data_IF_085165454778
#
_entry.id   IF_085165454778
#
_cell.length_a   1.000
_cell.length_b   1.000
_cell.length_c   1.000
_cell.angle_alpha   90.00
_cell.angle_beta   90.00
_cell.angle_gamma   90.00
#
_symmetry.space_group_name_H-M   'P 1'
#
loop_
_entity.id
_entity.type
_entity.pdbx_description
1 polymer ?
#
# COMPACT_ATOMS: atom_id res chain seq x y z
N UNK A 1 -6.18 2.48 37.76
CA UNK A 1 -6.31 2.80 36.05
C UNK A 1 -5.36 2.29 35.45
N UNK A 2 -5.93 1.20 34.92
CA UNK A 2 -5.12 0.43 33.77
C UNK A 2 -5.27 1.36 32.45
N UNK A 3 -3.92 1.50 32.28
CA UNK A 3 -3.73 2.77 30.98
C UNK A 3 -3.30 1.22 30.06
N UNK A 4 -4.59 0.60 29.80
CA UNK A 4 -4.11 -0.25 28.15
C UNK A 4 -3.97 0.55 26.90
N UNK A 5 -2.21 0.34 26.96
CA UNK A 5 -2.28 1.01 25.69
C UNK A 5 -2.57 0.01 24.67
N UNK A 6 -3.41 0.47 23.91
CA UNK A 6 -3.91 -0.54 22.50
C UNK A 6 -2.95 -0.64 21.63
N UNK A 7 -2.02 -1.70 21.53
CA UNK A 7 -1.40 -1.69 20.75
C UNK A 7 -1.99 -1.78 19.39
N UNK A 8 -2.08 -0.66 18.85
CA UNK A 8 -2.69 -0.89 17.74
C UNK A 8 -1.94 -1.96 15.97
N UNK A 9 -2.93 -2.81 16.34
CA UNK A 9 -2.51 -4.44 15.40
C UNK A 9 -2.14 -3.30 14.16
N UNK A 10 -0.66 -3.75 13.61
CA UNK A 10 0.14 -3.54 12.31
C UNK A 10 -1.03 -3.61 11.26
N UNK A 11 -1.12 -3.12 10.47
CA UNK A 11 -2.22 -2.46 9.14
C UNK A 11 -1.21 -3.89 8.21
N UNK A 12 -2.85 -5.00 7.97
CA UNK A 12 -2.66 -5.73 7.20
C UNK A 12 -2.51 -5.32 5.85
N UNK A 13 -2.17 -6.22 4.34
CA UNK A 13 -2.40 -6.03 3.62
C UNK A 13 -3.24 -5.79 3.22
N UNK A 14 -4.94 -6.21 3.77
CA UNK A 14 -6.08 -5.89 3.40
C UNK A 14 -6.16 -4.88 4.14
N UNK A 15 -5.81 -3.98 4.60
CA UNK A 15 -6.15 -2.69 5.76
C UNK A 15 -5.62 -1.72 5.00
N UNK A 16 -4.70 -2.02 4.03
CA UNK A 16 -3.99 -0.58 2.80
C UNK A 16 -4.55 -1.11 1.66
N UNK A 17 -5.14 -2.47 1.03
CA UNK A 17 -5.99 -2.28 -0.11
C UNK A 17 -7.56 -1.65 0.55
N UNK A 18 -8.07 -1.81 1.57
CA UNK A 18 -9.47 -1.03 1.98
C UNK A 18 -9.43 0.34 1.99
N UNK A 19 -8.06 0.88 2.14
CA UNK A 19 -7.59 2.23 2.34
C UNK A 19 -8.10 2.91 1.22
N UNK A 20 -6.70 2.22 0.08
CA UNK A 20 -6.39 2.36 -1.25
C UNK A 20 -8.07 2.79 -2.15
N UNK A 21 -9.01 1.77 -1.81
CA UNK A 21 -10.27 1.68 -2.62
C UNK A 21 -10.96 2.46 -1.96
N UNK A 22 -10.77 3.13 -1.07
CA UNK A 22 -11.86 3.71 -0.37
C UNK A 22 -11.33 4.93 -0.72
N UNK A 23 -10.37 5.93 -0.65
CA UNK A 23 -9.54 7.16 -1.22
C UNK A 23 -9.41 7.33 -3.09
N UNK A 24 -9.53 6.04 -3.77
CA UNK A 24 -10.14 5.81 -5.06
C UNK A 24 -11.57 6.17 -5.29
N UNK A 25 -12.36 5.92 -4.24
CA UNK A 25 -13.58 6.16 -4.80
C UNK A 25 -14.54 7.45 -4.59
N UNK A 26 -13.64 7.90 -3.46
CA UNK A 26 -13.81 8.88 -2.18
C UNK A 26 -13.11 10.30 -3.75
N UNK A 27 -12.08 9.75 -4.28
CA UNK A 27 -11.70 10.79 -5.53
C UNK A 27 -12.41 10.57 -7.04
N UNK A 28 -12.88 9.55 -7.37
CA UNK A 28 -13.76 9.35 -8.59
C UNK A 28 -14.94 10.48 -8.31
N UNK A 29 -15.42 10.19 -7.47
CA UNK A 29 -16.67 11.53 -6.72
C UNK A 29 -15.82 12.72 -7.04
N UNK A 30 -14.98 13.08 -6.15
CA UNK A 30 -14.65 14.25 -6.34
C UNK A 30 -14.02 14.79 -7.77
N UNK A 31 -14.02 13.95 -8.47
CA UNK A 31 -13.64 14.56 -10.04
C UNK A 31 -14.98 14.87 -10.65
N UNK A 32 -15.82 14.06 -10.22
CA UNK A 32 -16.97 14.62 -10.51
C UNK A 32 -17.61 15.78 -10.90
N UNK A 33 -17.46 16.07 -9.38
CA UNK A 33 -17.78 17.29 -8.76
C UNK A 33 -16.77 18.82 -8.97
N UNK A 34 -15.57 18.37 -9.56
CA UNK A 34 -14.91 19.75 -9.91
C UNK A 34 -15.57 20.68 -10.05
N UNK A 35 -15.44 21.28 -9.68
CA UNK A 35 -15.87 22.70 -10.54
C UNK A 35 -15.00 23.90 -10.75
N UNK A 36 -13.67 23.37 -9.91
CA UNK A 36 -12.50 24.64 -10.32
C UNK A 36 -11.02 24.08 -10.01
N UNK A 37 -9.96 24.66 -10.58
CA UNK A 37 -8.69 24.16 -10.63
C UNK A 37 -8.28 23.83 -9.08
N UNK A 38 -8.21 24.02 -8.29
CA UNK A 38 -8.00 24.16 -6.91
C UNK A 38 -8.73 22.49 -6.34
N UNK A 39 -9.95 22.03 -6.97
CA UNK A 39 -10.93 21.03 -6.36
C UNK A 39 -10.01 19.92 -7.22
N UNK A 40 -9.78 20.48 -8.51
CA UNK A 40 -9.03 19.20 -9.55
C UNK A 40 -7.49 18.51 -8.90
N UNK A 41 -6.95 19.72 -8.61
CA UNK A 41 -5.52 19.43 -7.36
C UNK A 41 -5.82 18.99 -6.72
N UNK A 42 -7.09 19.17 -5.75
CA UNK A 42 -7.25 18.41 -4.42
C UNK A 42 -7.58 17.06 -4.62
N UNK A 43 -7.98 16.79 -5.79
CA UNK A 43 -8.55 15.41 -6.24
C UNK A 43 -7.74 14.53 -6.92
N UNK A 44 -6.70 14.83 -7.76
CA UNK A 44 -4.95 14.21 -8.02
C UNK A 44 -4.85 13.74 -6.67
N UNK A 45 -4.27 14.77 -5.93
CA UNK A 45 -3.74 14.59 -4.48
C UNK A 45 -4.22 13.38 -3.80
N UNK A 46 -5.69 13.17 -3.57
CA UNK A 46 -6.21 11.72 -3.03
C UNK A 46 -6.21 10.91 -3.79
N UNK A 47 -5.81 10.96 -5.20
CA UNK A 47 -6.02 9.59 -6.29
C UNK A 47 -4.25 9.31 -5.93
N UNK A 48 -3.41 10.99 -5.89
CA UNK A 48 -1.72 9.53 -6.05
C UNK A 48 -1.80 9.25 -4.49
N UNK A 49 -2.15 9.76 -3.30
CA UNK A 49 -1.83 8.96 -1.96
C UNK A 49 -2.72 7.77 -2.45
N UNK A 50 -4.04 7.89 -2.85
CA UNK A 50 -4.88 6.24 -2.55
C UNK A 50 -3.52 5.26 -3.68
N UNK A 51 -3.21 5.66 -5.02
CA UNK A 51 -2.33 4.66 -5.88
C UNK A 51 -1.07 4.17 -4.45
N UNK A 52 -0.77 5.45 -3.87
CA UNK A 52 0.86 4.98 -3.11
C UNK A 52 0.61 4.05 -1.80
N UNK A 53 -1.16 4.05 -1.27
CA UNK A 53 -1.25 3.32 -0.42
C UNK A 53 -1.82 1.85 -1.15
N UNK A 54 -1.99 1.89 -2.14
CA UNK A 54 -2.02 0.17 -2.84
C UNK A 54 -0.76 -0.29 -3.22
N UNK A 55 0.08 0.52 -3.62
CA UNK A 55 1.62 -0.38 -4.25
C UNK A 55 1.78 -0.38 -2.70
N UNK A 56 1.82 -0.03 -1.07
CA UNK A 56 2.31 -0.17 -0.21
C UNK A 56 1.46 -1.52 0.53
N UNK A 57 0.20 -1.81 0.24
CA UNK A 57 -0.30 -2.91 0.22
C UNK A 57 0.23 -4.71 -0.32
N UNK A 58 0.23 -3.91 -1.85
CA UNK A 58 0.95 -5.00 -2.75
C UNK A 58 2.24 -5.28 -2.32
N UNK A 59 2.88 -4.58 -1.92
CA UNK A 59 4.51 -4.68 -1.06
C UNK A 59 4.57 -5.28 -0.12
N UNK A 60 3.65 -4.67 1.02
CA UNK A 60 3.41 -5.75 2.05
C UNK A 60 2.59 -7.04 1.97
N UNK A 61 1.98 -7.26 0.82
CA UNK A 61 1.28 -8.96 0.87
C UNK A 61 2.52 -9.78 -0.23
N UNK A 62 3.39 -8.87 -0.64
CA UNK A 62 4.66 -9.98 -1.20
C UNK A 62 5.08 -10.32 -0.30
N UNK A 63 5.76 -9.66 1.01
CA UNK A 63 7.01 -9.44 1.99
C UNK A 63 6.22 -10.89 3.04
N UNK A 64 4.73 -10.98 2.92
CA UNK A 64 3.84 -11.80 3.81
C UNK A 64 3.97 -12.81 2.93
N UNK A 65 3.74 -12.92 1.97
CA UNK A 65 3.89 -14.15 1.03
C UNK A 65 5.11 -14.87 1.18
N UNK A 66 6.09 -13.79 1.11
CA UNK A 66 7.69 -14.56 0.92
C UNK A 66 8.25 -14.53 2.55
N UNK A 67 7.71 -14.59 3.51
CA UNK A 67 7.62 -14.87 4.65
C UNK A 67 6.78 -16.07 4.71
N UNK A 68 5.96 -16.22 4.36
CA UNK A 68 5.19 -17.41 4.38
C UNK A 68 5.35 -19.11 3.55
N UNK A 69 6.93 -18.74 2.73
CA UNK A 69 7.95 -19.89 2.28
C UNK A 69 7.39 -19.53 0.60
N UNK A 70 6.36 -18.40 0.10
CA UNK A 70 5.87 -18.65 -1.39
C UNK A 70 7.05 -18.48 -1.91
N UNK A 71 7.55 -19.18 -2.96
CA UNK A 71 8.66 -18.82 -3.92
C UNK A 71 8.45 -17.35 -4.53
N UNK A 72 9.20 -16.83 -5.37
CA UNK A 72 9.64 -15.50 -6.21
C UNK A 72 8.87 -15.92 -7.62
N UNK A 73 8.79 -17.59 -7.49
CA UNK A 73 8.50 -17.84 -9.24
C UNK A 73 7.09 -17.79 -8.98
N UNK A 74 6.55 -18.38 -7.92
CA UNK A 74 4.90 -18.67 -7.79
C UNK A 74 4.21 -17.06 -7.78
N UNK A 75 4.94 -15.91 -6.62
CA UNK A 75 4.83 -14.46 -6.94
C UNK A 75 4.78 -14.03 -8.59
N UNK A 76 5.70 -14.29 -8.95
CA UNK A 76 5.78 -13.47 -10.67
C UNK A 76 4.98 -14.38 -11.21
N UNK A 77 4.39 -15.11 -11.59
CA UNK A 77 3.45 -15.87 -12.04
C UNK A 77 1.80 -15.50 -12.00
N UNK A 78 1.59 -14.97 -10.76
CA UNK A 78 0.58 -14.92 -10.41
C UNK A 78 -0.18 -13.43 -10.51
N UNK A 79 1.27 -12.36 -10.70
CA UNK A 79 1.22 -11.19 -11.20
C UNK A 79 1.82 -10.74 -12.54
N UNK A 80 2.13 -11.98 -12.81
CA UNK A 80 1.76 -12.03 -14.54
C UNK A 80 3.36 -11.32 -14.98
N UNK A 81 3.96 -11.43 -14.21
CA UNK A 81 5.64 -11.16 -14.86
C UNK A 81 6.18 -12.27 -15.61
N UNK A 82 6.96 -11.70 -16.84
CA UNK A 82 7.61 -13.05 -17.33
C UNK A 82 8.86 -13.79 -16.76
N UNK A 83 9.04 -13.11 -15.88
CA UNK A 83 10.22 -14.08 -14.64
C UNK A 83 10.09 -13.15 -13.47
N UNK A 84 11.25 -13.94 -12.37
CA UNK A 84 11.12 -13.72 -10.72
C UNK A 84 11.93 -12.49 -10.77
N UNK A 85 12.92 -12.54 -11.30
CA UNK A 85 13.93 -11.27 -11.79
C UNK A 85 13.07 -10.06 -12.07
N UNK A 86 12.49 -9.81 -12.48
CA UNK A 86 11.14 -8.78 -13.52
C UNK A 86 10.56 -8.55 -12.59
N UNK A 87 10.08 -9.62 -11.34
CA UNK A 87 9.21 -9.12 -10.60
C UNK A 87 10.12 -8.69 -9.03
N UNK A 88 11.12 -8.76 -8.92
CA UNK A 88 11.70 -8.66 -8.15
C UNK A 88 12.16 -7.05 -8.86
N UNK A 89 12.62 -7.34 -9.30
CA UNK A 89 13.06 -5.71 -9.70
C UNK A 89 11.48 -4.84 -9.25
N UNK A 90 10.85 -4.76 -10.44
CA UNK A 90 9.62 -4.23 -10.51
C UNK A 90 8.99 -3.87 -9.07
N UNK A 91 8.83 -4.63 -7.99
CA UNK A 91 8.13 -4.94 -7.04
C UNK A 91 9.64 -3.99 -5.79
N UNK A 92 10.40 -3.98 -6.41
CA UNK A 92 11.61 -3.37 -5.13
C UNK A 92 10.76 -2.15 -3.96
N UNK A 93 10.54 -0.83 -5.51
CA UNK A 93 9.88 0.26 -4.75
C UNK A 93 8.50 0.25 -3.60
N UNK A 94 7.76 -0.62 -4.39
CA UNK A 94 6.39 -0.59 -3.29
C UNK A 94 6.55 -1.96 -2.03
N UNK A 95 7.86 -2.43 -2.09
CA UNK A 95 8.59 -3.49 -0.70
C UNK A 95 8.97 -2.55 0.35
N UNK A 96 9.83 -1.69 -0.58
CA UNK A 96 10.38 -0.66 0.39
C UNK A 96 9.38 0.74 1.53
N UNK A 97 8.78 0.67 0.42
CA UNK A 97 7.73 1.60 0.65
C UNK A 97 6.65 1.06 1.75
N UNK A 98 6.43 -0.47 2.10
CA UNK A 98 5.89 -1.31 2.77
C UNK A 98 6.60 -1.34 4.12
N UNK A 99 8.31 -1.62 3.94
CA UNK A 99 8.90 -1.87 5.06
C UNK A 99 9.18 -0.46 5.94
N UNK A 100 9.14 0.97 5.05
CA UNK A 100 9.28 2.12 5.74
C UNK A 100 7.65 2.38 6.17
N UNK A 101 7.19 1.76 5.99
CA UNK A 101 5.46 2.10 6.51
C UNK A 101 5.35 1.90 7.86
N UNK A 102 5.87 0.10 7.54
CA UNK A 102 5.77 -0.56 9.03
C UNK A 102 6.78 -0.20 10.45
N UNK A 103 8.09 0.47 9.89
CA UNK A 103 9.03 1.09 10.46
C UNK A 103 8.42 2.78 11.66
N UNK A 104 7.52 3.33 10.45
CA UNK A 104 7.39 4.53 10.73
C UNK A 104 6.37 4.30 12.16
N UNK A 105 5.90 2.98 11.97
CA UNK A 105 4.37 2.50 12.58
C UNK A 105 4.73 1.87 14.29
N UNK A 106 6.09 1.52 14.00
CA UNK A 106 6.31 0.43 15.31
C UNK A 106 7.08 1.05 16.14
N UNK A 107 7.29 2.21 15.46
CA UNK A 107 7.82 3.32 16.46
C UNK A 107 9.51 2.22 16.98
N UNK A 108 9.75 1.97 15.89
CA UNK A 108 11.33 1.78 15.86
C UNK A 108 12.34 2.42 15.19
N UNK A 109 12.58 3.61 16.55
CA UNK A 109 13.97 4.61 16.25
C UNK A 109 15.00 4.02 16.30
N UNK A 110 15.90 4.04 15.06
CA UNK A 110 16.87 4.95 15.17
C UNK A 110 17.21 5.41 13.89
#
# INVERSE_FOLDING_TARGET
>A
MDRTLATRSPRTSADWWVTADQARHAAQSGLADAATAPDLLRTLTELDRARHEARVAVGAAVEALLAGGVAWEAIAAALGFGSPDEARQALAPDRRDAGAALERRLGRRA
#
